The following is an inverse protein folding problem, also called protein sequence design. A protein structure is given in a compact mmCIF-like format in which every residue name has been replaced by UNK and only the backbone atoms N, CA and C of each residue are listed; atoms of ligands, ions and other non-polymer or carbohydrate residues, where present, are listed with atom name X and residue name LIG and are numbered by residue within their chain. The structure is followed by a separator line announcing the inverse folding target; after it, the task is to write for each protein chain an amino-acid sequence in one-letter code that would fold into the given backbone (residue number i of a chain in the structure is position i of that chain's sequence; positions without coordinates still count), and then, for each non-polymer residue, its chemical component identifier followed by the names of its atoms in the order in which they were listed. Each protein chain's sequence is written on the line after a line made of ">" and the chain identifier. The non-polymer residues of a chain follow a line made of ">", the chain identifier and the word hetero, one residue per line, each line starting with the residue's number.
data_IF_466507050825
#
_entry.id   IF_466507050825
#
_cell.length_a   1.000
_cell.length_b   1.000
_cell.length_c   1.000
_cell.angle_alpha   90.00
_cell.angle_beta   90.00
_cell.angle_gamma   90.00
#
_symmetry.space_group_name_H-M   'P 1'
#
loop_
_entity.id
_entity.type
_entity.pdbx_description
1 polymer ?
#
# COMPACT_ATOMS: atom_id res chain seq x y z
N UNK A 1 -10.36 -8.47 7.08
CA UNK A 1 -9.02 -8.21 6.75
C UNK A 1 -8.51 -7.21 6.09
N UNK A 2 -8.02 -6.30 6.72
CA UNK A 2 -7.45 -4.81 6.42
C UNK A 2 -6.10 -3.92 5.58
N UNK A 3 -6.27 -3.55 4.92
CA UNK A 3 -5.06 -2.88 4.63
C UNK A 3 -5.08 -1.65 4.89
N UNK A 4 -3.36 -1.17 5.02
CA UNK A 4 -2.76 -0.14 5.00
C UNK A 4 -1.63 0.64 3.96
N UNK A 5 -1.83 1.46 2.94
CA UNK A 5 -0.85 1.92 2.75
C UNK A 5 0.13 2.91 3.02
N UNK A 6 1.45 2.53 3.10
CA UNK A 6 2.48 3.60 3.94
C UNK A 6 3.34 4.30 2.87
N UNK A 7 3.64 5.32 3.02
CA UNK A 7 4.61 6.24 2.03
C UNK A 7 5.58 6.71 3.07
N UNK A 8 7.00 6.31 2.25
CA UNK A 8 7.65 6.94 3.37
C UNK A 8 8.76 7.60 2.20
N UNK A 9 9.56 8.69 2.77
CA UNK A 9 10.81 9.50 1.63
C UNK A 9 12.06 9.30 2.23
N UNK A 10 13.31 8.72 1.47
CA UNK A 10 14.36 8.92 2.33
C UNK A 10 14.30 8.57 3.54
N UNK A 11 13.63 7.21 4.09
CA UNK A 11 13.87 6.94 5.23
C UNK A 11 13.22 7.42 6.11
N UNK A 12 12.29 8.48 5.95
CA UNK A 12 10.96 8.95 7.01
C UNK A 12 9.38 8.88 6.50
N UNK A 13 8.99 8.29 7.48
CA UNK A 13 7.54 8.22 7.25
C UNK A 13 6.94 9.44 6.72
N UNK A 14 6.05 9.50 5.57
CA UNK A 14 5.86 10.40 5.07
C UNK A 14 4.43 10.57 5.39
N UNK A 15 3.47 9.70 4.67
CA UNK A 15 2.28 9.64 4.78
C UNK A 15 1.58 8.07 5.09
N UNK A 16 -0.23 7.81 5.40
CA UNK A 16 -0.11 6.55 5.49
C UNK A 16 -1.98 6.84 5.29
N UNK A 17 -2.77 5.56 4.60
CA UNK A 17 -3.95 5.62 5.05
C UNK A 17 -4.70 5.16 6.35
N UNK A 18 -5.69 5.20 6.37
CA UNK A 18 -6.28 4.93 7.84
C UNK A 18 -5.57 3.23 7.77
N UNK A 19 -5.66 2.90 8.59
CA UNK A 19 -5.47 1.00 9.28
C UNK A 19 -6.95 0.42 8.74
N UNK A 20 -8.51 1.19 8.51
CA UNK A 20 -9.51 0.59 8.04
C UNK A 20 -9.79 0.76 6.85
N UNK A 21 -9.06 1.67 6.05
CA UNK A 21 -9.86 2.50 4.85
C UNK A 21 -9.40 1.41 3.68
N UNK A 22 -8.97 0.43 3.40
CA UNK A 22 -8.76 -0.57 2.49
C UNK A 22 -9.44 -2.16 2.74
N UNK A 23 -10.85 -1.95 2.43
CA UNK A 23 -11.14 -3.68 3.36
C UNK A 23 -10.90 -4.92 2.47
N UNK A 24 -10.34 -4.83 1.77
CA UNK A 24 -10.40 -6.42 0.87
C UNK A 24 -9.89 -5.68 -0.23
N UNK A 25 -9.23 -6.78 -1.43
CA UNK A 25 -8.37 -6.86 -2.17
C UNK A 25 -8.75 -5.72 -3.61
N UNK A 26 -10.10 -5.57 -3.36
CA UNK A 26 -10.60 -5.14 -4.91
C UNK A 26 -10.31 -3.22 -4.54
N UNK A 27 -10.42 -2.97 -3.48
CA UNK A 27 -10.23 -1.54 -3.26
C UNK A 27 -8.74 -1.32 -3.11
N UNK A 28 -7.74 -2.22 -2.54
CA UNK A 28 -6.44 -2.16 -2.43
C UNK A 28 -5.86 -2.19 -3.98
N UNK A 29 -6.66 -2.75 -4.73
CA UNK A 29 -6.39 -2.43 -6.44
C UNK A 29 -6.58 -1.56 -7.16
N UNK A 30 -7.59 -0.71 -6.28
CA UNK A 30 -8.46 0.47 -6.74
C UNK A 30 -7.33 1.62 -6.46
N UNK A 31 -7.11 1.63 -5.40
CA UNK A 31 -6.51 3.07 -4.45
C UNK A 31 -4.89 2.76 -4.53
N UNK A 32 -4.03 1.88 -4.64
CA UNK A 32 -2.39 1.72 -4.44
C UNK A 32 -1.81 2.37 -5.88
N UNK A 33 -2.78 2.00 -6.91
CA UNK A 33 -1.94 2.51 -8.17
C UNK A 33 -2.01 4.42 -8.52
N UNK A 34 -3.01 4.82 -7.87
CA UNK A 34 -3.17 5.78 -7.32
C UNK A 34 -2.02 6.86 -6.82
N UNK A 35 -1.67 5.84 -5.67
CA UNK A 35 -0.93 6.94 -4.50
C UNK A 35 0.75 6.52 -5.28
N UNK A 36 0.71 5.49 -6.03
CA UNK A 36 1.95 5.10 -6.40
C UNK A 36 2.50 5.95 -7.33
N UNK A 37 1.53 6.52 -8.78
CA UNK A 37 1.82 7.55 -9.13
C UNK A 37 2.05 8.61 -8.59
N UNK A 38 1.71 9.32 -7.23
CA UNK A 38 1.89 10.37 -6.70
C UNK A 38 2.91 10.37 -6.05
N UNK A 39 3.57 9.16 -5.38
CA UNK A 39 4.27 9.00 -5.21
C UNK A 39 5.71 8.15 -5.74
N UNK A 40 6.16 8.45 -6.79
CA UNK A 40 7.36 7.23 -7.45
C UNK A 40 8.43 7.55 -7.01
N UNK A 41 8.85 6.24 -6.71
CA UNK A 41 10.15 5.50 -6.38
C UNK A 41 11.11 6.40 -6.81
N UNK A 42 11.40 6.77 -7.88
CA UNK A 42 12.59 7.65 -8.79
C UNK A 42 12.62 8.99 -8.17
N UNK A 43 11.53 9.38 -7.72
CA UNK A 43 12.16 10.74 -6.43
C UNK A 43 11.74 11.07 -5.51
N UNK A 44 12.32 9.15 -4.77
CA UNK A 44 12.90 8.92 -3.05
C UNK A 44 11.62 8.32 -1.99
N UNK A 45 10.69 8.45 -2.92
CA UNK A 45 9.71 7.49 -2.36
C UNK A 45 9.55 6.12 -2.22
N UNK A 46 9.18 5.46 -0.93
CA UNK A 46 8.80 4.11 -1.06
C UNK A 46 7.37 3.82 -0.58
N UNK A 47 6.52 3.35 -1.44
CA UNK A 47 5.16 2.88 -0.82
C UNK A 47 5.04 1.26 -0.89
N UNK A 48 4.74 0.97 0.56
CA UNK A 48 4.45 -0.64 1.25
C UNK A 48 3.23 -0.68 1.55
N UNK A 49 2.36 -1.78 1.69
CA UNK A 49 1.32 -1.76 2.32
C UNK A 49 1.42 -3.05 3.05
N UNK A 50 0.77 -2.52 4.10
CA UNK A 50 1.00 -3.80 5.32
C UNK A 50 -0.70 -4.73 5.55
N UNK A 51 -1.05 -5.79 6.18
CA UNK A 51 -2.35 -6.24 5.81
C UNK A 51 -2.57 -6.16 7.75
N UNK A 52 -3.71 -6.20 7.95
CA UNK A 52 -4.05 -5.75 9.34
C UNK A 52 -5.26 -7.06 9.49
N UNK A 53 -4.57 -8.10 10.33
CA UNK A 53 -5.60 -9.20 10.55
C UNK A 53 -5.60 -9.99 11.82
N UNK A 54 -5.02 -10.99 12.36
CA UNK A 54 -4.64 -11.15 13.86
C UNK A 54 -3.39 -10.12 13.85
N UNK A 55 -2.55 -10.23 13.28
CA UNK A 55 -1.41 -9.63 13.21
C UNK A 55 -0.57 -9.31 11.80
N UNK A 56 0.04 -8.05 12.16
CA UNK A 56 0.14 -7.31 11.08
C UNK A 56 1.47 -7.85 10.02
N UNK A 57 1.00 -7.85 8.67
CA UNK A 57 2.08 -8.55 7.86
C UNK A 57 2.20 -7.67 6.78
N UNK A 58 3.45 -7.91 5.84
CA UNK A 58 3.64 -6.79 4.94
C UNK A 58 3.08 -7.92 3.55
N UNK A 59 2.57 -7.13 2.65
CA UNK A 59 2.00 -7.18 1.59
C UNK A 59 2.74 -7.47 0.44
N UNK A 60 2.97 -8.32 -0.21
CA UNK A 60 3.70 -8.02 -1.64
C UNK A 60 2.47 -7.56 -3.09
N UNK A 61 2.56 -6.61 -2.83
CA UNK A 61 1.63 -6.33 -3.83
C UNK A 61 1.59 -6.54 -5.14
N UNK A 62 2.69 -6.82 -5.67
CA UNK A 62 2.75 -7.39 -7.07
C UNK A 62 2.34 -8.78 -7.49
N UNK A 63 2.20 -8.97 -6.13
CA UNK A 63 1.41 -10.70 -6.19
C UNK A 63 -0.04 -10.77 -6.52
N UNK A 64 -0.49 -9.71 -5.68
CA UNK A 64 -2.20 -8.83 -5.48
C UNK A 64 -2.11 -8.03 -6.70
N UNK A 65 -1.50 -7.44 -7.81
CA UNK A 65 -1.61 -6.94 -8.87
C UNK A 65 -2.04 -7.49 -10.15
N UNK A 66 -0.59 -8.81 -9.98
CA UNK A 66 -1.33 -9.68 -11.06
C UNK A 66 -2.24 -10.39 -10.92
N UNK A 67 -2.99 -10.70 -9.85
CA UNK A 67 -4.06 -11.86 -9.79
C UNK A 67 -4.99 -10.49 -10.36
N UNK A 68 -5.43 -9.21 -10.07
CA UNK A 68 -6.30 -8.80 -10.66
C UNK A 68 -5.96 -8.62 -12.68
N UNK A 69 -5.15 -8.30 -13.44
CA UNK A 69 -5.12 -8.84 -14.06
C UNK A 69 -5.46 -10.24 -15.58
#
# INVERSE_FOLDING_TARGET
>A
MMYEINVSKDGWHFFATSERSLRNDSELIAVYPIIAEKFPEAEGYHVSVTRHYEYDTDVDINRIMEKAN
#
